data_IF_691097194357
#
_entry.id   IF_691097194357
#
_cell.length_a   1.000
_cell.length_b   1.000
_cell.length_c   1.000
_cell.angle_alpha   90.00
_cell.angle_beta   90.00
_cell.angle_gamma   90.00
#
_symmetry.space_group_name_H-M   'P 1'
#
loop_
_entity.id
_entity.type
_entity.pdbx_description
1 polymer ?
#
# COMPACT_ATOMS: atom_id res chain seq x y z
N UNK A 1 -17.45 -3.09 -9.61
CA UNK A 1 -16.47 -3.95 -8.69
C UNK A 1 -15.17 -2.82 -9.04
N UNK A 2 -14.30 -2.92 -8.19
CA UNK A 2 -12.82 -2.56 -8.93
C UNK A 2 -12.22 -4.24 -8.98
N UNK A 3 -10.98 -3.31 -10.43
CA UNK A 3 -10.26 -4.78 -10.62
C UNK A 3 -8.83 -4.02 -10.72
N UNK A 4 -8.00 -4.78 -10.33
CA UNK A 4 -6.44 -4.56 -10.42
C UNK A 4 -5.78 -4.35 -11.49
N UNK A 5 -5.41 -2.82 -12.17
CA UNK A 5 -4.87 -2.47 -13.35
C UNK A 5 -3.89 -2.75 -13.55
N UNK A 6 -3.04 -2.51 -12.45
CA UNK A 6 -1.42 -2.41 -12.61
C UNK A 6 -0.88 -3.01 -11.08
N UNK A 7 -0.38 -3.48 -10.85
CA UNK A 7 0.48 -3.97 -9.67
C UNK A 7 1.83 -4.42 -9.34
N UNK A 8 3.21 -3.25 -9.17
CA UNK A 8 4.37 -3.28 -9.15
C UNK A 8 5.15 -2.81 -7.83
N UNK A 9 5.75 -3.39 -7.62
CA UNK A 9 6.73 -2.91 -6.29
C UNK A 9 8.16 -2.72 -6.93
N UNK A 10 8.48 -1.83 -6.63
CA UNK A 10 10.06 -1.51 -7.04
C UNK A 10 10.14 -0.85 -5.50
N UNK A 11 11.28 -1.59 -5.00
CA UNK A 11 12.20 -1.19 -3.45
C UNK A 11 13.18 -2.05 -3.53
N UNK A 12 13.90 -1.65 -2.21
CA UNK A 12 15.26 -1.68 -1.63
C UNK A 12 15.30 -2.53 -0.40
N UNK A 13 16.54 -3.23 -0.13
CA UNK A 13 16.43 -3.58 1.67
C UNK A 13 17.71 -2.69 1.59
N UNK A 14 17.13 -1.93 2.79
CA UNK A 14 18.80 -0.84 2.91
C UNK A 14 19.29 -1.10 4.73
N UNK A 15 20.50 -1.76 4.87
CA UNK A 15 21.20 -2.05 6.25
C UNK A 15 21.73 -1.13 6.56
N UNK A 16 21.77 -0.54 8.03
CA UNK A 16 22.51 0.83 8.74
C UNK A 16 23.24 -0.63 9.91
N UNK A 17 24.51 -0.65 9.56
CA UNK A 17 25.60 -0.99 9.92
C UNK A 17 26.26 -0.19 11.25
N UNK A 18 26.99 -0.43 12.36
CA UNK A 18 27.46 -0.13 13.28
C UNK A 18 28.53 -0.89 14.22
N UNK A 19 28.69 -1.78 13.43
CA UNK A 19 29.50 -3.57 13.96
C UNK A 19 30.70 -3.57 14.44
N UNK A 20 31.05 -2.98 16.06
CA UNK A 20 32.70 -3.11 15.30
C UNK A 20 33.42 -3.91 14.59
N UNK A 21 34.37 -3.86 13.94
CA UNK A 21 35.37 -4.76 13.35
C UNK A 21 34.66 -5.43 12.40
N UNK A 22 33.39 -4.91 11.92
CA UNK A 22 32.78 -4.94 10.64
C UNK A 22 32.64 -6.75 10.14
N UNK A 23 31.95 -7.36 11.10
CA UNK A 23 31.83 -9.00 11.15
C UNK A 23 31.42 -9.01 9.93
N UNK A 24 31.55 -10.37 9.54
CA UNK A 24 30.25 -10.88 8.09
C UNK A 24 29.37 -11.09 8.62
N UNK A 25 28.06 -10.81 8.12
CA UNK A 25 26.39 -10.85 8.08
C UNK A 25 26.08 -12.05 7.20
N UNK A 26 25.20 -12.82 7.92
CA UNK A 26 24.38 -13.65 6.76
C UNK A 26 23.09 -13.18 6.86
N UNK A 27 22.05 -12.91 5.75
CA UNK A 27 20.91 -11.87 5.84
C UNK A 27 20.12 -13.23 4.94
N UNK A 28 19.26 -13.82 5.81
CA UNK A 28 18.32 -15.32 4.80
C UNK A 28 17.04 -14.76 4.80
N UNK A 29 16.21 -15.23 3.48
CA UNK A 29 14.63 -15.17 2.94
C UNK A 29 13.99 -16.17 3.01
N UNK A 30 12.80 -15.97 2.93
CA UNK A 30 12.19 -16.74 2.85
C UNK A 30 12.36 -18.24 1.45
N UNK A 31 12.04 -19.18 2.13
CA UNK A 31 12.80 -20.57 1.62
C UNK A 31 12.17 -20.27 -0.33
N UNK A 32 10.66 -20.13 -0.04
CA UNK A 32 9.78 -19.97 -1.83
C UNK A 32 9.89 -18.45 -2.08
N UNK A 33 10.95 -18.05 -1.77
CA UNK A 33 11.78 -16.70 -2.87
C UNK A 33 12.21 -16.96 -4.18
N UNK A 34 11.26 -17.02 -4.90
CA UNK A 34 11.76 -16.77 -6.90
C UNK A 34 12.57 -15.73 -7.43
N UNK A 35 13.59 -16.21 -8.26
CA UNK A 35 13.59 -14.52 -8.87
C UNK A 35 13.55 -15.43 -10.50
N UNK A 36 12.99 -14.09 -11.12
CA UNK A 36 12.72 -14.46 -12.87
C UNK A 36 11.44 -15.82 -13.22
N UNK A 37 11.31 -15.50 -14.50
CA UNK A 37 10.38 -16.44 -14.87
C UNK A 37 10.86 -18.15 -14.74
N UNK A 38 11.48 -18.43 -13.90
CA UNK A 38 11.84 -19.72 -14.18
C UNK A 38 10.46 -20.36 -13.42
N UNK A 39 9.57 -20.74 -14.67
CA UNK A 39 8.10 -21.32 -14.45
C UNK A 39 8.14 -22.99 -14.44
N UNK A 40 8.61 -22.99 -13.57
CA UNK A 40 8.33 -24.49 -12.84
C UNK A 40 7.48 -24.43 -11.96
N UNK A 41 6.25 -24.21 -12.78
CA UNK A 41 4.84 -25.11 -12.08
C UNK A 41 4.39 -24.78 -11.03
N UNK A 42 3.92 -23.26 -10.67
CA UNK A 42 3.16 -23.30 -9.47
C UNK A 42 1.70 -22.95 -10.01
N UNK A 43 1.20 -24.23 -10.72
CA UNK A 43 -0.68 -23.90 -10.91
C UNK A 43 -1.48 -24.81 -9.49
N UNK A 44 -0.50 -24.44 -8.42
CA UNK A 44 -1.15 -24.67 -6.84
C UNK A 44 -1.79 -23.44 -6.36
N UNK A 45 -2.81 -23.50 -6.69
CA UNK A 45 -3.99 -22.36 -6.06
C UNK A 45 -4.06 -22.88 -4.51
N UNK A 46 -3.23 -23.13 -3.55
CA UNK A 46 -3.47 -23.34 -1.93
C UNK A 46 -2.24 -21.98 -1.52
N UNK A 47 -2.71 -20.93 -1.29
CA UNK A 47 -3.20 -20.88 0.23
C UNK A 47 -4.06 -19.25 0.16
N UNK A 48 -5.18 -19.00 0.35
CA UNK A 48 -6.46 -18.01 0.96
C UNK A 48 -5.50 -17.79 2.03
N UNK A 49 -4.44 -17.97 2.82
CA UNK A 49 -3.97 -17.04 3.70
C UNK A 49 -2.35 -16.67 3.96
N UNK A 50 -2.36 -15.16 3.10
CA UNK A 50 -1.68 -14.37 4.11
C UNK A 50 0.05 -14.27 3.74
N UNK A 51 0.53 -15.57 2.85
CA UNK A 51 1.67 -15.75 2.44
C UNK A 51 1.66 -16.63 1.33
N UNK A 52 1.66 -16.28 -0.01
CA UNK A 52 1.84 -16.90 -1.25
C UNK A 52 3.52 -16.66 -1.42
N UNK A 53 4.17 -17.90 -2.54
CA UNK A 53 5.35 -17.41 -2.75
C UNK A 53 5.92 -16.13 -3.22
N UNK A 54 6.80 -15.17 -2.75
CA UNK A 54 7.38 -14.16 -3.16
C UNK A 54 7.78 -14.33 -4.46
N UNK A 55 7.56 -13.85 -5.43
CA UNK A 55 8.78 -14.27 -7.04
C UNK A 55 8.79 -12.72 -7.30
N UNK A 56 10.24 -12.18 -7.15
CA UNK A 56 11.01 -11.21 -7.73
C UNK A 56 10.69 -11.03 -9.26
N UNK A 57 10.45 -10.39 -10.09
CA UNK A 57 10.85 -10.42 -11.19
C UNK A 57 12.80 -10.17 -12.31
N UNK A 58 12.86 -9.15 -11.20
CA UNK A 58 14.52 -8.77 -10.84
C UNK A 58 15.34 -8.26 -9.72
N UNK A 59 16.31 -8.56 -9.64
CA UNK A 59 17.16 -8.01 -8.68
C UNK A 59 18.80 -7.76 -8.42
N UNK A 60 19.02 -6.83 -8.09
CA UNK A 60 20.43 -6.33 -8.50
C UNK A 60 20.88 -5.79 -6.96
N UNK A 61 22.35 -6.90 -6.54
CA UNK A 61 22.73 -6.98 -5.17
C UNK A 61 24.02 -5.74 -5.01
N UNK A 62 24.19 -5.56 -4.15
CA UNK A 62 25.53 -4.48 -4.02
C UNK A 62 27.39 -5.42 -4.23
N UNK A 63 27.78 -4.79 -4.36
CA UNK A 63 29.22 -5.52 -4.59
C UNK A 63 29.89 -6.30 -3.79
N UNK A 64 29.78 -5.94 -2.37
CA UNK A 64 29.80 -6.35 -1.45
C UNK A 64 29.62 -7.85 -0.97
N UNK A 65 27.89 -7.99 -1.60
CA UNK A 65 27.39 -9.07 -1.20
C UNK A 65 27.85 -10.45 -2.12
N UNK A 66 28.40 -11.61 -1.48
CA UNK A 66 28.49 -12.96 -2.01
C UNK A 66 26.90 -13.72 -1.87
N UNK A 67 26.89 -14.41 -2.82
CA UNK A 67 26.13 -15.35 -3.44
C UNK A 67 25.86 -16.34 -3.37
N UNK A 68 26.89 -17.67 -2.84
CA UNK A 68 27.64 -18.74 -2.47
C UNK A 68 26.55 -19.32 -2.24
N UNK A 69 25.34 -19.22 -1.24
CA UNK A 69 24.88 -19.84 -0.53
C UNK A 69 23.42 -19.39 -0.95
N UNK A 70 23.25 -18.18 -1.98
CA UNK A 70 22.05 -17.69 -2.09
C UNK A 70 20.91 -18.75 -3.19
N UNK A 71 21.71 -19.48 -4.04
CA UNK A 71 20.60 -20.51 -4.89
C UNK A 71 19.94 -22.11 -3.69
N UNK A 72 20.90 -22.10 -3.33
CA UNK A 72 20.36 -23.10 -2.39
C UNK A 72 19.50 -22.70 -1.18
N UNK A 73 20.09 -22.08 -0.47
CA UNK A 73 19.32 -21.25 1.15
C UNK A 73 19.18 -20.29 0.98
N UNK A 74 19.02 -19.35 -0.16
CA UNK A 74 18.17 -17.93 -0.56
C UNK A 74 19.06 -16.81 0.76
N UNK A 75 20.18 -17.19 0.76
CA UNK A 75 21.41 -16.88 1.92
C UNK A 75 22.12 -15.32 1.70
N UNK A 76 22.00 -14.29 1.80
CA UNK A 76 23.22 -13.54 1.61
C UNK A 76 23.83 -13.49 2.33
N UNK A 77 25.83 -13.29 2.03
CA UNK A 77 26.37 -13.03 3.21
C UNK A 77 27.46 -11.84 2.66
N UNK A 78 27.90 -10.92 3.70
CA UNK A 78 28.52 -9.81 3.37
C UNK A 78 29.18 -9.68 4.58
N UNK A 79 30.20 -8.38 4.51
CA UNK A 79 30.77 -7.48 5.34
C UNK A 79 30.21 -6.07 5.13
N UNK A 80 29.83 -5.99 6.11
CA UNK A 80 28.80 -4.59 5.76
C UNK A 80 30.32 -3.46 6.01
N UNK A 81 30.05 -2.56 5.26
CA UNK A 81 30.54 -0.96 5.68
C UNK A 81 29.78 -0.24 6.70
N UNK A 82 30.29 0.37 7.19
CA UNK A 82 29.92 1.35 8.70
C UNK A 82 29.25 2.79 7.60
N UNK A 83 27.55 2.74 8.70
CA UNK A 83 26.82 3.36 8.26
C UNK A 83 25.83 3.07 7.19
N UNK A 84 25.14 3.62 6.54
CA UNK A 84 23.86 3.31 5.61
C UNK A 84 24.57 2.93 4.49
N UNK A 85 23.96 1.34 3.88
CA UNK A 85 23.83 1.31 2.56
C UNK A 85 22.56 0.10 1.79
N UNK A 86 22.66 0.06 0.72
CA UNK A 86 21.54 -0.41 -0.34
C UNK A 86 22.08 -2.05 -0.20
N UNK A 87 21.59 -3.28 0.05
CA UNK A 87 22.14 -4.52 0.27
C UNK A 87 21.34 -4.70 -1.27
N UNK A 88 20.20 -4.99 -1.76
CA UNK A 88 19.70 -5.04 -3.02
C UNK A 88 18.48 -4.13 -3.04
N UNK A 89 18.22 -4.31 -4.52
CA UNK A 89 17.26 -3.57 -5.06
C UNK A 89 16.63 -5.03 -6.01
N UNK A 90 15.41 -4.99 -5.54
CA UNK A 90 13.88 -5.96 -6.62
C UNK A 90 12.59 -5.25 -7.36
N UNK A 91 12.79 -5.50 -7.83
CA UNK A 91 10.94 -5.68 -8.61
C UNK A 91 10.24 -7.15 -8.60
N UNK A 92 9.39 -6.70 -8.30
CA UNK A 92 7.88 -7.59 -8.49
C UNK A 92 6.71 -7.01 -9.27
N UNK A 93 6.41 -7.48 -10.07
CA UNK A 93 4.83 -6.97 -11.04
C UNK A 93 4.28 -8.18 -10.72
N UNK A 94 4.02 -8.86 -9.97
CA UNK A 94 2.96 -10.12 -9.36
C UNK A 94 1.72 -9.18 -8.94
N UNK A 95 0.54 -9.81 -9.17
CA UNK A 95 -0.87 -9.59 -8.65
C UNK A 95 -0.14 -9.85 -6.64
N UNK A 96 -0.33 -8.37 -6.03
CA UNK A 96 -0.78 -8.79 -4.49
C UNK A 96 -1.63 -7.86 -3.72
N UNK A 97 -2.86 -8.85 -3.01
CA UNK A 97 -3.59 -8.08 -2.58
C UNK A 97 -3.39 -6.94 -1.76
N UNK A 98 -4.16 -5.28 -2.35
CA UNK A 98 -3.33 -4.63 -1.42
C UNK A 98 -4.18 -4.58 -0.01
N UNK A 99 -3.17 -4.05 0.51
CA UNK A 99 -3.92 -3.52 1.91
C UNK A 99 -5.33 -2.75 2.38
N UNK A 100 -5.15 -2.00 1.47
CA UNK A 100 -7.24 -1.47 1.65
C UNK A 100 -8.06 -1.33 0.53
N UNK A 101 -8.85 -1.73 0.25
CA UNK A 101 -9.94 -1.96 -0.58
C UNK A 101 -10.71 -0.77 -0.18
N UNK A 102 -11.08 0.21 -1.31
CA UNK A 102 -11.64 1.36 -1.49
C UNK A 102 -13.23 1.29 -2.65
N UNK A 103 -14.34 1.47 -1.12
CA UNK A 103 -15.59 1.58 -2.26
C UNK A 103 -16.16 2.96 -2.43
N UNK A 104 -16.33 3.43 -3.51
CA UNK A 104 -16.71 4.55 -3.49
C UNK A 104 -18.48 4.39 -4.38
N UNK A 105 -19.54 5.04 -3.56
CA UNK A 105 -20.98 5.19 -4.23
C UNK A 105 -21.24 7.22 -4.40
N UNK A 106 -21.36 6.86 -5.36
CA UNK A 106 -21.82 8.53 -5.89
C UNK A 106 -23.17 8.20 -6.48
N UNK A 107 -24.17 9.50 -5.73
CA UNK A 107 -25.73 9.07 -5.94
C UNK A 107 -26.12 10.71 -6.55
N UNK A 108 -27.17 11.24 -7.38
CA UNK A 108 -27.19 12.81 -7.54
C UNK A 108 -28.49 12.97 -6.92
N UNK A 109 -28.33 14.11 -6.01
CA UNK A 109 -29.38 14.37 -4.71
C UNK A 109 -29.98 15.65 -4.95
N UNK A 110 -30.19 15.93 -6.55
CA UNK A 110 -30.35 16.96 -7.09
C UNK A 110 -30.29 17.81 -8.41
N UNK A 111 -30.25 18.76 -9.06
CA UNK A 111 -29.58 19.44 -10.11
C UNK A 111 -28.17 19.83 -9.68
N UNK A 112 -27.86 20.01 -8.70
CA UNK A 112 -26.35 20.83 -8.07
C UNK A 112 -25.99 20.11 -6.93
N UNK A 113 -26.22 18.82 -6.92
CA UNK A 113 -26.00 18.18 -5.48
C UNK A 113 -25.49 16.80 -5.49
N UNK A 114 -24.74 16.20 -4.76
CA UNK A 114 -24.57 14.72 -4.77
C UNK A 114 -24.30 14.47 -3.53
N UNK A 115 -24.65 13.26 -3.28
CA UNK A 115 -23.75 12.35 -2.08
C UNK A 115 -23.10 11.03 -2.52
N UNK A 116 -22.25 11.36 -1.53
CA UNK A 116 -20.75 10.84 -1.76
C UNK A 116 -20.81 9.47 -0.39
N UNK A 117 -20.38 8.30 -0.57
CA UNK A 117 -20.57 7.50 0.24
C UNK A 117 -18.93 7.18 0.07
N UNK A 118 -17.86 7.11 1.08
CA UNK A 118 -16.76 6.44 0.62
C UNK A 118 -16.43 5.44 1.37
N UNK A 119 -16.33 4.20 1.50
CA UNK A 119 -15.99 2.97 2.13
C UNK A 119 -14.45 2.61 2.17
N UNK A 120 -13.84 2.28 3.35
CA UNK A 120 -12.72 2.08 3.51
C UNK A 120 -12.12 0.62 4.20
N UNK A 121 -11.94 -0.22 3.19
CA UNK A 121 -11.60 -1.80 4.21
C UNK A 121 -10.42 -2.14 4.10
N UNK A 122 -9.62 -2.12 5.56
CA UNK A 122 -8.56 -2.69 5.98
C UNK A 122 -8.62 -4.50 5.43
N UNK A 123 -7.63 -5.00 5.13
CA UNK A 123 -7.50 -6.42 3.91
C UNK A 123 -6.38 -6.96 4.66
N UNK A 124 -5.48 -6.28 5.71
CA UNK A 124 -5.13 -7.19 6.44
C UNK A 124 -4.90 -7.78 7.53
N UNK A 125 -4.14 -8.78 8.46
CA UNK A 125 -4.61 -9.54 9.53
C UNK A 125 -5.20 -8.10 10.99
N UNK A 126 -6.47 -8.63 11.77
CA UNK A 126 -6.68 -8.42 12.49
C UNK A 126 -5.55 -7.69 13.73
N UNK A 127 -4.47 -7.95 13.60
CA UNK A 127 -3.43 -7.96 14.55
C UNK A 127 -2.04 -6.50 14.30
N UNK A 128 -2.85 -6.97 12.86
CA UNK A 128 -1.94 -5.42 12.18
C UNK A 128 -2.67 -4.16 12.49
N UNK A 129 -2.10 -2.72 12.87
CA UNK A 129 -2.82 -1.55 12.91
C UNK A 129 -2.14 -0.86 11.99
N UNK A 130 -3.05 0.00 10.77
CA UNK A 130 -2.25 0.90 10.13
C UNK A 130 -2.51 2.16 10.89
N UNK A 131 -1.46 3.19 11.00
CA UNK A 131 -1.79 5.07 11.32
C UNK A 131 -1.47 5.42 10.02
N UNK A 132 -1.93 6.86 10.76
CA UNK A 132 -1.83 7.99 9.90
C UNK A 132 -2.29 7.97 8.05
N UNK A 133 -3.41 7.69 8.64
CA UNK A 133 -4.42 7.51 6.91
C UNK A 133 -4.81 8.73 6.10
N UNK A 134 -4.35 8.82 4.96
CA UNK A 134 -5.26 10.21 4.35
C UNK A 134 -5.95 9.32 2.65
N UNK A 135 -7.15 9.88 2.63
CA UNK A 135 -7.99 9.28 1.70
C UNK A 135 -8.24 10.60 0.95
N UNK A 136 -7.98 10.52 -0.16
CA UNK A 136 -7.70 12.44 -0.86
C UNK A 136 -9.19 11.44 -2.26
N UNK A 137 -9.80 12.55 -2.63
CA UNK A 137 -10.66 12.17 -3.26
C UNK A 137 -11.03 13.59 -4.23
N UNK A 138 -10.41 13.64 -5.48
CA UNK A 138 -10.84 15.08 -6.61
C UNK A 138 -12.41 15.05 -6.64
N UNK A 139 -12.40 16.07 -6.69
CA UNK A 139 -14.44 16.72 -6.77
C UNK A 139 -14.07 17.62 -8.22
N UNK A 140 -15.55 17.77 -8.97
CA UNK A 140 -15.20 19.01 -9.80
C UNK A 140 -15.08 19.95 -9.68
N UNK A 141 -14.45 20.92 -10.50
CA UNK A 141 -14.35 22.44 -10.50
C UNK A 141 -15.78 23.08 -10.18
N UNK A 142 -16.67 22.41 -10.44
CA UNK A 142 -17.46 23.44 -10.07
C UNK A 142 -18.03 23.36 -8.79
N UNK A 143 -17.75 22.23 -7.60
CA UNK A 143 -17.90 22.30 -6.16
C UNK A 143 -17.46 23.57 -5.50
N UNK A 144 -18.45 23.80 -5.05
CA UNK A 144 -18.89 25.04 -3.95
C UNK A 144 -18.85 24.73 -2.58
N UNK A 145 -19.28 23.45 -2.35
CA UNK A 145 -19.33 23.27 -1.23
C UNK A 145 -19.12 21.58 -0.95
N UNK A 146 -18.36 21.03 0.35
CA UNK A 146 -18.88 19.85 0.67
C UNK A 146 -19.23 19.87 2.41
N UNK A 147 -19.95 19.54 2.79
CA UNK A 147 -20.23 18.81 3.87
C UNK A 147 -20.03 17.44 4.39
N UNK A 148 -19.52 17.08 5.72
CA UNK A 148 -19.59 15.50 5.81
C UNK A 148 -19.96 14.89 7.25
N UNK A 149 -20.39 13.98 7.07
CA UNK A 149 -21.08 13.65 8.17
C UNK A 149 -20.21 12.28 8.63
N UNK A 150 -19.28 12.08 9.78
CA UNK A 150 -18.75 11.43 10.50
C UNK A 150 -19.37 10.92 11.39
N UNK A 151 -19.27 9.14 11.40
CA UNK A 151 -19.93 8.07 12.82
C UNK A 151 -19.98 8.53 14.14
N UNK A 152 -20.93 8.86 14.94
CA UNK A 152 -20.40 9.32 15.99
C UNK A 152 -19.02 8.26 17.05
N UNK A 153 -18.79 6.96 16.51
CA UNK A 153 -17.92 6.57 16.73
C UNK A 153 -16.69 6.50 16.57
N UNK A 154 -16.69 7.43 15.12
CA UNK A 154 -15.43 7.95 13.72
C UNK A 154 -14.20 8.39 15.36
N UNK A 155 -13.35 7.87 16.52
CA UNK A 155 -12.88 8.32 17.00
C UNK A 155 -11.39 8.54 16.38
N UNK A 156 -10.90 10.07 16.58
CA UNK A 156 -9.67 10.58 15.66
C UNK A 156 -10.11 10.04 14.08
N UNK A 157 -11.20 10.32 13.43
CA UNK A 157 -11.65 10.64 11.88
C UNK A 157 -11.62 12.41 11.57
N UNK A 158 -11.15 12.83 10.57
CA UNK A 158 -11.55 14.22 10.44
C UNK A 158 -11.48 14.23 9.07
N UNK A 159 -12.44 15.17 7.96
CA UNK A 159 -12.90 15.30 7.21
C UNK A 159 -13.06 17.02 6.85
N UNK A 160 -12.24 17.23 5.46
CA UNK A 160 -12.29 18.78 5.56
C UNK A 160 -12.11 18.55 3.34
N UNK A 161 -12.76 19.77 3.33
CA UNK A 161 -13.18 20.34 1.57
C UNK A 161 -11.75 21.39 1.39
N UNK A 162 -10.55 20.96 0.62
CA UNK A 162 -9.78 21.60 -0.13
C UNK A 162 -10.18 22.51 -0.95
N UNK A 163 -10.92 23.41 -1.14
CA UNK A 163 -11.30 24.69 -2.17
C UNK A 163 -10.22 24.89 -3.21
N UNK A 164 -9.57 25.44 -2.65
CA UNK A 164 -8.39 25.67 -4.12
C UNK A 164 -7.82 24.11 -4.40
N UNK A 165 -7.65 23.45 -4.01
CA UNK A 165 -7.49 22.04 -4.49
C UNK A 165 -8.62 21.27 -5.46
N UNK A 166 -10.04 21.71 -4.77
CA UNK A 166 -10.69 20.95 -5.58
C UNK A 166 -10.81 19.45 -4.71
N UNK A 167 -10.51 19.27 -4.09
CA UNK A 167 -10.20 17.85 -3.04
C UNK A 167 -11.26 17.22 -1.68
N UNK A 168 -11.71 16.34 -1.64
CA UNK A 168 -12.12 16.21 -0.12
C UNK A 168 -10.80 15.35 -0.07
N UNK A 169 -10.39 15.75 1.72
CA UNK A 169 -9.28 14.72 2.84
C UNK A 169 -10.53 14.35 3.71
N UNK A 170 -10.35 12.80 3.67
CA UNK A 170 -10.22 12.30 4.90
C UNK A 170 -9.00 11.83 5.51
N UNK A 171 -9.16 12.04 6.54
CA UNK A 171 -7.78 11.53 7.46
C UNK A 171 -8.63 10.74 8.95
N UNK A 172 -7.97 9.07 8.73
CA UNK A 172 -7.86 8.20 10.01
C UNK A 172 -6.48 8.38 10.88
N UNK A 173 -6.50 8.71 11.96
CA UNK A 173 -5.91 8.17 12.71
C UNK A 173 -5.49 6.70 13.06
N UNK A 174 -6.45 5.95 12.93
CA UNK A 174 -5.75 4.62 13.28
C UNK A 174 -7.01 3.49 12.25
N UNK A 175 -6.62 2.64 11.98
CA UNK A 175 -7.66 1.52 11.17
C UNK A 175 -6.47 0.17 11.69
N UNK A 176 -7.62 -0.68 12.09
CA UNK A 176 -7.46 -2.03 12.83
C UNK A 176 -7.65 -2.93 11.28
N UNK A 177 -6.81 -3.79 11.08
CA UNK A 177 -7.21 -4.89 10.69
C UNK A 177 -8.45 -5.39 10.65
N UNK A 178 -9.06 -6.11 9.19
CA UNK A 178 -10.03 -6.57 8.91
C UNK A 178 -11.64 -5.36 9.67
N UNK A 179 -11.01 -4.70 10.06
CA UNK A 179 -11.84 -3.21 9.80
C UNK A 179 -12.36 -2.74 8.71
N UNK A 180 -13.55 -1.82 8.86
CA UNK A 180 -14.08 -0.71 7.74
C UNK A 180 -14.24 0.44 8.58
N UNK A 181 -14.48 1.53 7.60
CA UNK A 181 -14.35 2.56 7.87
C UNK A 181 -15.72 3.61 7.11
N UNK A 182 -16.35 4.25 7.16
CA UNK A 182 -17.23 5.20 5.91
C UNK A 182 -17.44 6.73 6.28
N UNK A 183 -17.24 7.12 5.47
CA UNK A 183 -17.19 9.03 5.13
C UNK A 183 -18.90 9.03 4.56
N UNK A 184 -19.46 9.36 4.64
CA UNK A 184 -20.82 10.43 3.96
C UNK A 184 -20.13 11.76 3.97
N UNK A 185 -20.35 12.53 2.45
CA UNK A 185 -20.44 13.57 1.99
C UNK A 185 -21.02 14.01 1.40
N UNK A 186 -21.70 15.37 1.56
CA UNK A 186 -22.67 16.17 0.64
C UNK A 186 -21.97 17.23 0.00
N UNK A 187 -21.89 16.92 -1.59
CA UNK A 187 -21.53 17.85 -2.27
C UNK A 187 -22.41 18.88 -3.01
N UNK A 188 -22.16 20.25 -3.23
CA UNK A 188 -22.96 21.11 -3.71
C UNK A 188 -22.44 21.64 -4.82
N UNK A 189 -22.62 21.90 -5.96
CA UNK A 189 -22.42 22.25 -7.50
C UNK A 189 -22.87 23.99 -7.98
N UNK A 190 -21.92 24.53 -8.58
CA UNK A 190 -22.42 25.56 -9.17
C UNK A 190 -23.18 25.53 -10.39
N UNK A 191 -24.06 26.51 -10.77
CA UNK A 191 -24.54 26.31 -12.46
C UNK A 191 -23.16 26.77 -13.56
N UNK A 192 -22.46 26.14 -13.85
CA UNK A 192 -21.64 26.33 -15.08
C UNK A 192 -22.41 27.66 -16.05
N UNK A 193 -21.77 28.59 -15.70
CA UNK A 193 -22.11 29.78 -16.91
C UNK A 193 -21.70 28.96 -18.22
N UNK A 194 -22.43 28.74 -18.96
CA UNK A 194 -21.47 28.61 -20.54
C UNK A 194 -21.18 29.63 -21.25
#
# INVERSE_FOLDING_TARGET
>A
MGYILNSVIDRKIQMKSYLTGNPEIRLAFNDDLGIGRDRRSVYDYRSSSGSGAVILDDCNFHELVRLDSFAIEKTLSLVPPDGEFTVMNYRMTQEFKPPFRINTLIEKAGALKAEVIIKVRADFPSSITANTILVLMPLPKCTTRASFELEPEAIGQTADFKETHKRLEWGLKKIVGRSEHTLHAKLTFSMESH
#
